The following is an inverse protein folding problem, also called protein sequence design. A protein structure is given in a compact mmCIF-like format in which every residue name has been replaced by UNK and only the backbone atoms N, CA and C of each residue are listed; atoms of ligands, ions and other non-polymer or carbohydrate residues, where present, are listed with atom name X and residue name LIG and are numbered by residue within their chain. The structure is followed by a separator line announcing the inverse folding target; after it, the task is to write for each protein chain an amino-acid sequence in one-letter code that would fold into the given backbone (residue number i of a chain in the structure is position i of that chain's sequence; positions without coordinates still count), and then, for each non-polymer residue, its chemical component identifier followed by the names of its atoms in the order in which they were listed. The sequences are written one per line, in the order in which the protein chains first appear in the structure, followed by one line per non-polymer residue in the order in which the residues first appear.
data_IF_763676301864
#
_entry.id   IF_763676301864
#
_cell.length_a   1.000
_cell.length_b   1.000
_cell.length_c   1.000
_cell.angle_alpha   90.00
_cell.angle_beta   90.00
_cell.angle_gamma   90.00
#
_symmetry.space_group_name_H-M   'P 1'
#
loop_
_entity.id
_entity.type
_entity.pdbx_description
1 polymer ?
#
# COMPACT_ATOMS: atom_id res chain seq x y z
N UNK A 1 -3.37 2.75 -21.12
CA UNK A 1 -3.03 1.37 -20.49
C UNK A 1 -2.08 1.21 -22.10
N UNK A 2 -1.15 0.18 -21.76
CA UNK A 2 0.43 1.14 -22.55
C UNK A 2 0.01 0.91 -23.61
N UNK A 3 -1.29 0.81 -24.26
CA UNK A 3 -1.45 1.32 -25.77
C UNK A 3 -1.40 3.04 -26.70
N UNK A 4 -0.50 3.30 -27.26
CA UNK A 4 -0.15 4.74 -27.73
C UNK A 4 0.51 5.34 -26.57
N UNK A 5 1.32 4.73 -26.03
CA UNK A 5 2.64 5.42 -24.80
C UNK A 5 3.81 4.91 -25.44
N UNK A 6 4.45 6.01 -25.65
CA UNK A 6 5.68 5.83 -26.43
C UNK A 6 7.00 6.03 -24.86
N UNK A 7 7.71 5.81 -24.44
CA UNK A 7 8.76 6.00 -23.61
C UNK A 7 10.14 6.76 -24.52
N UNK A 8 11.32 7.05 -23.92
CA UNK A 8 12.36 7.09 -24.50
C UNK A 8 13.36 6.27 -24.98
N UNK A 9 13.05 4.87 -24.57
CA UNK A 9 13.56 3.42 -24.88
C UNK A 9 12.95 3.07 -25.75
N UNK A 10 11.76 3.38 -26.01
CA UNK A 10 10.61 2.71 -27.41
C UNK A 10 8.90 2.47 -26.49
N UNK A 11 8.08 1.83 -27.29
CA UNK A 11 7.00 2.01 -27.01
C UNK A 11 6.26 1.31 -25.80
N UNK A 12 5.49 1.66 -25.05
CA UNK A 12 5.12 0.98 -24.06
C UNK A 12 4.56 -0.20 -24.09
N UNK A 13 4.16 -0.84 -25.53
CA UNK A 13 3.86 -2.37 -25.23
C UNK A 13 5.05 -3.45 -25.12
N UNK A 14 5.94 -2.15 -25.06
CA UNK A 14 6.96 -3.34 -24.78
C UNK A 14 8.00 -2.86 -23.54
N UNK A 15 8.18 -1.67 -22.73
CA UNK A 15 8.65 -1.42 -21.86
C UNK A 15 7.55 -0.76 -20.97
N UNK A 16 6.30 -0.80 -20.86
CA UNK A 16 6.43 -0.22 -19.60
C UNK A 16 6.13 -1.11 -18.27
N UNK A 17 6.55 -2.42 -17.99
CA UNK A 17 6.32 -2.83 -16.51
C UNK A 17 8.30 -2.98 -15.68
N UNK A 18 9.10 -2.17 -17.10
CA UNK A 18 10.07 -1.79 -16.54
C UNK A 18 10.20 -0.28 -15.69
N UNK A 19 9.02 0.78 -16.47
CA UNK A 19 9.18 1.91 -15.81
C UNK A 19 9.35 1.89 -14.49
N UNK A 20 8.95 1.80 -13.07
CA UNK A 20 9.03 1.86 -12.00
C UNK A 20 10.25 1.90 -11.16
N UNK A 21 11.25 0.46 -12.15
CA UNK A 21 12.63 0.09 -11.82
C UNK A 21 13.40 1.29 -12.52
N UNK A 22 13.15 1.84 -13.27
CA UNK A 22 13.52 3.24 -13.42
C UNK A 22 13.52 4.65 -12.66
N UNK A 23 12.35 4.48 -12.12
CA UNK A 23 11.36 5.78 -11.04
C UNK A 23 12.16 5.82 -10.44
N UNK A 24 12.30 4.42 -9.05
CA UNK A 24 13.12 4.19 -8.24
C UNK A 24 14.55 4.24 -8.04
N UNK A 25 15.20 4.10 -9.45
CA UNK A 25 16.41 3.86 -9.72
C UNK A 25 17.20 5.64 -9.48
N UNK A 26 16.01 6.36 -10.47
CA UNK A 26 16.34 8.09 -10.10
C UNK A 26 16.64 8.86 -9.14
N UNK A 27 15.67 8.25 -8.38
CA UNK A 27 15.71 9.04 -6.81
C UNK A 27 16.69 8.41 -6.07
N UNK A 28 17.17 6.98 -5.97
CA UNK A 28 17.95 6.20 -5.62
C UNK A 28 19.15 7.05 -6.02
N UNK A 29 19.76 7.14 -6.89
CA UNK A 29 20.87 7.83 -7.05
C UNK A 29 20.81 9.00 -7.40
N UNK A 30 20.09 9.97 -7.17
CA UNK A 30 20.09 11.41 -6.76
C UNK A 30 20.21 11.36 -5.50
N UNK A 31 19.43 10.76 -4.42
CA UNK A 31 20.01 10.10 -2.99
C UNK A 31 21.48 9.65 -2.77
N UNK A 32 22.12 9.09 -3.93
CA UNK A 32 23.28 8.57 -3.30
C UNK A 32 24.10 9.61 -3.51
N UNK A 33 23.85 10.40 -4.95
CA UNK A 33 25.12 11.65 -4.86
C UNK A 33 24.97 12.27 -3.60
N UNK A 34 23.49 12.93 -3.11
CA UNK A 34 23.81 14.05 -2.39
C UNK A 34 23.59 13.66 -0.73
N UNK A 35 23.10 12.53 -0.77
CA UNK A 35 23.96 12.20 1.10
C UNK A 35 24.10 10.84 1.00
N UNK A 36 24.82 10.73 2.42
CA UNK A 36 25.38 9.77 3.20
C UNK A 36 24.75 8.65 3.78
N UNK A 37 23.29 9.21 4.12
CA UNK A 37 22.32 8.22 4.86
C UNK A 37 21.59 7.24 3.27
N UNK A 38 21.08 6.09 4.52
CA UNK A 38 20.36 5.40 3.50
C UNK A 38 19.51 5.89 2.56
N UNK A 39 19.36 5.37 1.59
CA UNK A 39 17.84 5.90 1.12
C UNK A 39 16.62 5.50 1.41
N UNK A 40 15.45 6.04 1.52
CA UNK A 40 13.95 5.29 2.21
C UNK A 40 13.60 6.35 0.64
N UNK A 41 12.86 5.23 0.54
CA UNK A 41 11.66 5.61 -1.19
C UNK A 41 10.55 4.91 -0.74
N UNK A 42 9.03 5.81 -1.05
CA UNK A 42 8.05 4.92 -0.54
C UNK A 42 7.40 4.84 -2.25
N UNK A 43 7.30 3.70 -2.78
CA UNK A 43 6.96 3.42 -4.28
C UNK A 43 5.57 2.95 -4.40
N UNK A 44 4.35 3.12 -5.52
CA UNK A 44 3.44 2.17 -5.54
C UNK A 44 3.49 1.11 -6.81
N UNK A 45 4.71 0.82 -7.44
CA UNK A 45 4.80 0.00 -8.44
C UNK A 45 6.17 -0.62 -8.19
N UNK A 46 6.69 -2.15 -9.00
CA UNK A 46 8.03 -2.67 -8.62
C UNK A 46 8.51 -2.72 -9.93
N UNK A 47 9.55 -3.69 -10.33
CA UNK A 47 10.00 -4.72 -11.11
C UNK A 47 11.60 -5.13 -10.93
N UNK A 48 11.72 -6.56 -11.35
CA UNK A 48 12.63 -7.24 -11.19
C UNK A 48 14.13 -6.23 -10.44
N UNK A 49 14.40 -6.44 -9.34
CA UNK A 49 15.90 -5.57 -8.81
C UNK A 49 15.41 -4.30 -8.52
N UNK A 50 14.21 -4.18 -8.49
CA UNK A 50 14.04 -2.79 -7.59
C UNK A 50 14.49 -3.00 -5.98
N UNK A 51 14.45 -3.92 -5.88
CA UNK A 51 14.88 -3.72 -3.94
C UNK A 51 16.20 -3.48 -3.70
N UNK A 52 17.25 -2.98 -4.78
CA UNK A 52 18.22 -2.40 -4.29
C UNK A 52 18.48 -1.03 -4.02
N UNK A 53 16.97 -0.58 -4.31
CA UNK A 53 16.85 0.66 -4.45
C UNK A 53 16.84 1.65 -2.70
N UNK A 54 16.70 0.61 -1.84
CA UNK A 54 16.16 1.13 -0.51
C UNK A 54 14.91 1.71 -0.90
N UNK A 55 14.26 0.93 -1.42
CA UNK A 55 12.58 1.21 -1.65
C UNK A 55 11.41 0.41 -1.22
N UNK A 56 10.64 0.84 -0.02
CA UNK A 56 9.64 0.50 0.29
C UNK A 56 8.39 0.50 -0.61
N UNK A 57 8.14 -0.21 -1.15
CA UNK A 57 6.44 -0.98 -1.64
C UNK A 57 5.39 -1.32 -1.20
N UNK A 58 4.19 -0.25 -1.98
CA UNK A 58 2.87 -0.83 -0.78
C UNK A 58 1.67 -1.26 -1.56
N UNK A 59 0.68 -1.45 -1.31
CA UNK A 59 -0.29 -2.64 -2.01
C UNK A 59 -1.06 -1.55 -2.67
N UNK A 60 -1.04 -0.38 -2.90
CA UNK A 60 -1.78 0.90 -3.51
C UNK A 60 -3.09 1.50 -2.67
N UNK A 61 -4.01 1.68 -3.33
CA UNK A 61 -5.48 2.04 -3.74
C UNK A 61 -6.31 0.96 -3.46
N UNK A 62 -6.35 0.49 -2.06
CA UNK A 62 -7.30 -1.13 -1.73
C UNK A 62 -8.22 -0.52 -0.91
N UNK A 63 -9.52 -1.43 -1.12
CA UNK A 63 -10.76 -0.95 -0.19
C UNK A 63 -10.29 -1.10 0.98
N UNK A 64 -11.20 -0.69 2.15
CA UNK A 64 -11.49 -1.42 3.41
C UNK A 64 -12.82 -1.91 3.80
N UNK A 65 -11.55 -3.51 3.52
CA UNK A 65 -12.63 -4.21 3.46
C UNK A 65 -12.28 -5.75 4.35
N UNK A 66 -12.94 -6.62 5.27
CA UNK A 66 -12.49 -7.92 5.20
C UNK A 66 -11.91 -9.10 4.59
N UNK A 67 -12.42 -9.03 2.93
CA UNK A 67 -11.90 -9.36 1.85
C UNK A 67 -10.53 -8.89 1.46
N UNK A 68 -10.65 -7.75 1.64
CA UNK A 68 -9.01 -7.03 0.94
C UNK A 68 -7.68 -6.93 2.50
N UNK A 69 -8.34 -6.90 3.57
CA UNK A 69 -7.39 -7.77 4.40
C UNK A 69 -6.92 -8.83 4.01
N UNK A 70 -8.02 -9.95 3.65
CA UNK A 70 -7.44 -11.17 4.08
C UNK A 70 -6.79 -11.83 2.86
N UNK A 71 -6.60 -10.69 1.54
CA UNK A 71 -5.59 -10.46 0.64
C UNK A 71 -4.56 -10.13 0.69
N UNK A 72 -4.17 -9.04 1.41
CA UNK A 72 -2.77 -8.36 1.48
C UNK A 72 -2.13 -9.28 2.28
N UNK A 73 -2.12 -10.85 3.26
CA UNK A 73 -1.45 -11.58 3.36
C UNK A 73 -0.77 -12.36 2.09
N UNK A 74 -1.49 -13.04 1.42
CA UNK A 74 -0.67 -13.68 0.15
C UNK A 74 -0.12 -12.87 -0.40
N UNK A 75 -0.62 -11.23 -0.57
CA UNK A 75 0.29 -10.48 -1.77
C UNK A 75 1.47 -9.44 -1.15
N UNK A 76 1.21 -9.99 -0.05
CA UNK A 76 2.73 -9.31 0.94
C UNK A 76 3.74 -10.50 0.96
N UNK A 77 3.73 -12.02 0.89
CA UNK A 77 4.20 -13.28 1.00
C UNK A 77 4.76 -13.50 -0.42
N UNK A 78 4.02 -13.30 -1.53
CA UNK A 78 4.73 -13.43 -3.27
C UNK A 78 5.09 -12.33 -3.52
N UNK A 79 5.21 -11.17 -2.59
CA UNK A 79 5.76 -9.71 -2.76
C UNK A 79 7.31 -10.08 -2.69
N UNK A 80 7.08 -10.38 -0.98
CA UNK A 80 8.44 -11.22 -0.96
C UNK A 80 9.50 -12.07 -0.89
N UNK A 81 8.61 -13.34 -1.95
CA UNK A 81 8.76 -14.48 -2.34
C UNK A 81 9.57 -14.00 -3.91
N UNK A 82 9.28 -12.53 -4.58
CA UNK A 82 9.65 -11.72 -5.60
C UNK A 82 11.01 -11.53 -5.32
N UNK A 83 11.46 -11.49 -4.33
CA UNK A 83 12.68 -10.91 -3.87
C UNK A 83 12.61 -9.03 -2.99
N UNK A 84 11.23 -9.16 -2.92
CA UNK A 84 11.17 -7.70 -2.53
C UNK A 84 10.76 -7.76 -0.73
N UNK A 85 11.62 -7.53 -0.10
CA UNK A 85 11.76 -7.49 0.95
C UNK A 85 10.90 -6.48 1.97
N UNK A 86 11.42 -5.32 1.59
CA UNK A 86 10.66 -3.98 1.99
C UNK A 86 9.17 -3.83 0.94
N UNK A 87 7.59 -4.33 2.41
CA UNK A 87 6.43 -4.46 1.70
C UNK A 87 5.72 -3.96 2.82
N UNK A 88 4.52 -3.08 3.20
CA UNK A 88 3.58 -2.49 3.37
C UNK A 88 2.40 -2.74 3.07
N UNK A 89 1.22 -2.04 3.60
CA UNK A 89 0.08 -2.10 2.98
C UNK A 89 -0.13 -0.64 3.60
N UNK A 90 -1.41 -0.07 2.90
CA UNK A 90 -2.47 0.87 3.80
C UNK A 90 -3.17 0.00 4.85
N UNK A 91 -2.58 0.48 6.37
CA UNK A 91 -3.64 -0.39 7.44
C UNK A 91 -4.67 0.46 7.53
N UNK A 92 -6.14 -0.52 7.25
CA UNK A 92 -7.41 -0.27 7.39
C UNK A 92 -8.05 0.55 5.69
N UNK A 93 -6.96 0.10 5.02
CA UNK A 93 -7.31 0.40 3.24
C UNK A 93 -7.71 1.96 3.13
N UNK A 94 -7.56 2.16 2.02
CA UNK A 94 -7.28 3.23 1.17
C UNK A 94 -8.26 4.42 1.13
N UNK A 95 -9.95 3.46 0.03
CA UNK A 95 -10.51 4.11 -0.17
C UNK A 95 -11.58 4.64 1.13
N UNK A 96 -12.44 5.63 0.81
CA UNK A 96 -13.70 5.84 1.44
C UNK A 96 -13.99 4.88 2.02
N UNK A 97 -15.20 5.18 3.22
CA UNK A 97 -15.92 4.34 3.93
C UNK A 97 -17.39 4.06 3.34
N UNK A 98 -18.11 2.91 3.15
CA UNK A 98 -19.71 3.31 2.62
C UNK A 98 -20.10 4.23 3.48
N UNK A 99 -21.65 4.93 3.46
CA UNK A 99 -22.24 5.75 4.02
C UNK A 99 -22.50 4.99 5.22
N UNK A 100 -23.06 3.69 5.25
CA UNK A 100 -23.71 2.58 6.20
C UNK A 100 -23.07 1.18 5.89
N UNK A 101 -22.73 0.58 7.04
CA UNK A 101 -22.13 -0.70 6.48
C UNK A 101 -23.41 -1.93 7.13
N UNK A 102 -22.91 -3.29 6.27
CA UNK A 102 -23.96 -4.15 6.81
C UNK A 102 -23.10 -5.33 7.16
N UNK A 103 -23.05 -5.34 8.49
CA UNK A 103 -21.52 -6.47 9.16
C UNK A 103 -22.00 -7.79 9.25
N UNK A 104 -21.46 -8.74 8.56
CA UNK A 104 -21.88 -10.08 8.63
C UNK A 104 -22.16 -10.81 10.32
N UNK A 105 -21.01 -10.07 10.99
CA UNK A 105 -21.44 -10.50 12.27
C UNK A 105 -21.41 -8.84 13.45
N UNK A 106 -22.30 -8.66 14.53
CA UNK A 106 -21.66 -8.28 15.79
C UNK A 106 -20.31 -7.44 15.95
N UNK A 107 -19.94 -6.63 15.64
CA UNK A 107 -18.40 -6.01 15.60
C UNK A 107 -18.33 -5.76 17.38
N UNK A 108 -17.36 -6.12 17.65
CA UNK A 108 -16.42 -6.96 19.07
C UNK A 108 -16.45 -5.74 19.33
N UNK A 109 -15.54 -3.98 18.47
CA UNK A 109 -15.49 -2.82 18.88
C UNK A 109 -16.68 -1.74 18.44
N UNK A 110 -16.50 -1.06 19.72
CA UNK A 110 -17.50 -0.04 19.39
C UNK A 110 -17.26 1.00 18.53
N UNK A 111 -17.91 1.74 17.56
CA UNK A 111 -17.53 2.81 16.70
C UNK A 111 -18.07 4.51 17.62
N UNK A 112 -18.55 4.62 18.85
CA UNK A 112 -18.86 5.19 19.11
C UNK A 112 -17.72 6.33 19.27
N UNK A 113 -16.49 5.81 19.88
CA UNK A 113 -15.11 7.25 19.83
C UNK A 113 -14.07 7.43 18.32
N UNK A 114 -15.06 6.83 17.39
CA UNK A 114 -14.60 7.11 16.08
C UNK A 114 -16.06 7.30 14.83
N UNK A 115 -17.17 7.87 15.72
CA UNK A 115 -18.86 7.84 14.48
C UNK A 115 -18.17 9.55 13.96
N UNK A 116 -16.87 9.94 14.54
CA UNK A 116 -16.75 11.73 13.33
C UNK A 116 -15.74 11.45 12.33
N UNK A 117 -15.68 10.08 12.17
CA UNK A 117 -14.98 9.78 10.88
C UNK A 117 -15.26 8.47 10.26
N UNK A 118 -15.97 7.37 10.87
CA UNK A 118 -16.86 6.43 10.38
C UNK A 118 -18.24 6.38 9.85
N UNK A 119 -18.53 7.47 10.64
CA UNK A 119 -20.06 7.82 9.84
C UNK A 119 -21.03 6.52 10.44
N UNK A 120 -22.03 6.51 9.51
CA UNK A 120 -22.50 4.46 9.90
C UNK A 120 -21.89 3.36 9.45
N UNK A 121 -20.70 3.34 9.06
CA UNK A 121 -20.13 2.12 8.84
C UNK A 121 -19.51 1.59 10.51
N UNK A 122 -20.29 0.76 11.26
CA UNK A 122 -19.78 0.23 12.27
C UNK A 122 -18.71 -0.64 12.66
N UNK A 123 -18.51 -1.37 11.38
CA UNK A 123 -17.75 -2.86 11.45
C UNK A 123 -16.16 -2.14 11.18
N UNK A 124 -15.92 -0.66 10.24
CA UNK A 124 -14.63 -0.01 10.57
C UNK A 124 -14.22 -0.44 11.50
N UNK A 125 -14.05 0.18 12.38
CA UNK A 125 -13.32 0.27 13.91
C UNK A 125 -12.55 -1.43 14.20
N UNK A 126 -13.52 -2.39 13.91
CA UNK A 126 -13.18 -3.64 14.21
C UNK A 126 -11.79 -3.96 12.95
N UNK A 127 -12.24 -3.70 12.24
CA UNK A 127 -11.88 -4.19 10.71
C UNK A 127 -10.07 -2.84 11.21
N UNK A 128 -10.07 -1.70 11.01
CA UNK A 128 -8.54 -1.31 11.29
C UNK A 128 -8.08 -1.63 12.41
N UNK A 129 -8.69 -2.39 13.45
CA UNK A 129 -7.65 -2.79 14.81
C UNK A 129 -7.73 -3.69 14.42
N UNK A 130 -7.70 -4.98 14.06
CA UNK A 130 -7.49 -6.24 13.29
C UNK A 130 -6.65 -5.74 12.44
N UNK A 131 -6.41 -5.11 11.63
CA UNK A 131 -5.16 -4.62 10.28
C UNK A 131 -4.34 -4.01 11.15
N UNK A 132 -4.82 -3.46 12.23
CA UNK A 132 -3.28 -2.66 12.62
C UNK A 132 -2.40 -3.86 13.48
N UNK A 133 -3.13 -4.62 14.14
CA UNK A 133 -2.57 -6.19 14.87
C UNK A 133 -1.53 -7.12 13.46
N UNK A 134 -2.56 -6.63 12.37
CA UNK A 134 -1.45 -7.36 11.23
C UNK A 134 -0.51 -6.36 11.00
N UNK A 135 -0.52 -5.29 11.10
CA UNK A 135 0.68 -4.29 9.96
C UNK A 135 1.47 -4.23 11.02
N UNK A 136 1.48 -4.71 12.14
CA UNK A 136 2.43 -4.11 13.65
C UNK A 136 3.48 -5.49 13.28
N UNK A 137 3.18 -6.52 12.27
CA UNK A 137 4.15 -7.89 12.19
C UNK A 137 4.68 -7.52 10.56
N UNK A 138 4.33 -6.74 10.13
CA UNK A 138 5.09 -5.76 8.43
C UNK A 138 5.92 -5.65 8.88
N UNK A 139 6.99 -5.90 7.51
CA UNK A 139 8.41 -5.05 7.63
C UNK A 139 8.32 -3.57 7.89
N UNK A 140 7.68 -3.23 7.47
CA UNK A 140 6.75 -1.43 7.30
C UNK A 140 5.46 -1.47 8.05
N UNK A 141 5.55 -0.91 9.20
CA UNK A 141 4.27 -0.43 10.15
C UNK A 141 3.87 0.89 9.12
N UNK A 142 2.82 1.11 8.53
CA UNK A 142 1.97 2.14 7.81
C UNK A 142 1.04 2.52 7.81
N UNK A 143 -0.07 3.57 9.07
CA UNK A 143 -1.23 3.81 8.74
C UNK A 143 -1.37 5.38 7.35
N UNK A 144 -1.96 4.48 6.59
CA UNK A 144 -2.47 5.61 5.80
C UNK A 144 -4.35 5.44 5.34
N UNK A 145 -4.86 6.61 4.57
CA UNK A 145 -5.67 6.10 3.83
C UNK A 145 -6.79 7.42 3.51
N UNK A 146 -7.91 7.19 3.41
CA UNK A 146 -9.20 8.44 2.89
C UNK A 146 -10.36 8.30 3.44
N UNK A 147 -9.73 8.73 4.86
CA UNK A 147 -10.67 9.17 6.18
C UNK A 147 -10.88 10.70 6.67
N UNK A 148 -12.04 10.71 7.26
CA UNK A 148 -12.12 12.68 7.45
C UNK A 148 -11.01 13.40 8.29
N UNK A 149 -10.58 12.56 9.20
CA UNK A 149 -9.52 12.57 10.00
C UNK A 149 -8.28 11.46 9.85
N UNK A 150 -7.09 12.04 9.36
CA UNK A 150 -6.31 11.39 9.21
C UNK A 150 -4.67 11.69 10.27
#
# INVERSE_FOLDING_TARGET
PPNGSYFHIGPGTEYFNVYPLFETSAIYQGMRRDTRRRAMILARAAFTGAQRNGTIFWSSDISPTWNTLQRQIPTGLDVAASGIPYWTDDVGGFWSLPAVDHPVRKPLISPAGARANVGGDVDYPELYVRWFEYGVFLPILRTHGMRRFN
#
